data_IF_979373016213
#
_entry.id   IF_979373016213
#
_cell.length_a   1.000
_cell.length_b   1.000
_cell.length_c   1.000
_cell.angle_alpha   90.00
_cell.angle_beta   90.00
_cell.angle_gamma   90.00
#
_symmetry.space_group_name_H-M   'P 1'
#
loop_
_entity.id
_entity.type
_entity.pdbx_description
1 polymer ?
#
# COMPACT_ATOMS: atom_id res chain seq x y z
N UNK A 1 5.67 6.98 -20.97
CA UNK A 1 4.78 6.38 -21.61
C UNK A 1 5.92 6.07 -23.11
N UNK A 2 6.03 5.38 -23.79
CA UNK A 2 6.80 4.87 -24.90
C UNK A 2 7.02 5.90 -25.86
N UNK A 3 8.54 6.93 -26.43
CA UNK A 3 8.62 7.29 -27.42
C UNK A 3 7.69 6.67 -28.29
N UNK A 4 7.55 7.29 -29.86
CA UNK A 4 6.68 7.24 -31.06
C UNK A 4 7.30 6.18 -31.45
N UNK A 5 9.09 6.33 -31.59
CA UNK A 5 9.54 5.33 -32.13
C UNK A 5 10.40 4.48 -32.01
N UNK A 6 9.72 4.05 -30.56
CA UNK A 6 10.07 2.61 -29.91
C UNK A 6 9.36 1.49 -30.37
N UNK A 7 10.13 0.60 -30.52
CA UNK A 7 9.90 -0.60 -31.50
C UNK A 7 8.74 -1.58 -30.47
N UNK A 8 8.78 -1.70 -28.81
CA UNK A 8 8.11 -2.32 -28.44
C UNK A 8 6.73 -1.58 -28.26
N UNK A 9 6.33 -0.35 -29.03
CA UNK A 9 4.86 0.67 -28.91
C UNK A 9 4.08 -0.41 -29.60
N UNK A 10 4.33 -0.94 -30.73
CA UNK A 10 3.46 -2.03 -31.44
C UNK A 10 2.92 -2.91 -30.59
N UNK A 11 3.60 -4.12 -29.75
CA UNK A 11 3.29 -4.90 -29.18
C UNK A 11 2.82 -4.83 -28.15
N UNK A 12 3.05 -3.38 -26.94
CA UNK A 12 1.80 -2.93 -25.84
C UNK A 12 0.60 -2.41 -26.23
N UNK A 13 0.44 -1.45 -27.65
CA UNK A 13 -0.79 -1.46 -28.00
C UNK A 13 -1.66 -2.70 -27.95
N UNK A 14 -1.60 -3.85 -28.67
CA UNK A 14 -1.39 -4.92 -29.34
C UNK A 14 -1.89 -5.44 -28.02
N UNK A 15 -1.21 -5.74 -26.77
CA UNK A 15 -1.89 -6.11 -25.27
C UNK A 15 -2.88 -5.10 -24.85
N UNK A 16 -2.76 -4.38 -24.76
CA UNK A 16 -3.95 -3.27 -24.08
C UNK A 16 -5.11 -3.32 -24.97
N UNK A 17 -4.91 -3.13 -26.41
CA UNK A 17 -6.48 -3.22 -27.16
C UNK A 17 -6.93 -4.79 -26.76
N UNK A 18 -6.28 -5.98 -26.74
CA UNK A 18 -7.11 -6.92 -26.14
C UNK A 18 -7.59 -7.11 -24.54
N UNK A 19 -6.85 -6.80 -23.68
CA UNK A 19 -7.13 -6.07 -21.69
C UNK A 19 -8.66 -5.34 -22.27
N UNK A 20 -8.54 -4.31 -23.25
CA UNK A 20 -9.86 -3.48 -22.79
C UNK A 20 -10.95 -3.73 -23.46
N UNK A 21 -10.89 -4.63 -24.54
CA UNK A 21 -12.00 -5.37 -25.06
C UNK A 21 -12.91 -6.21 -23.86
N UNK A 22 -11.82 -6.59 -23.28
CA UNK A 22 -12.09 -8.01 -21.86
C UNK A 22 -12.84 -6.96 -20.92
N UNK A 23 -12.63 -5.62 -20.67
CA UNK A 23 -12.47 -4.85 -19.06
C UNK A 23 -13.00 -3.66 -19.27
N UNK A 24 -12.89 -2.94 -20.76
CA UNK A 24 -13.70 -1.65 -20.84
C UNK A 24 -12.23 -0.69 -20.05
N UNK A 25 -11.38 -0.94 -20.16
CA UNK A 25 -10.37 0.24 -19.41
C UNK A 25 -10.99 1.44 -19.73
N UNK A 26 -10.56 1.63 -21.51
CA UNK A 26 -10.57 3.34 -21.30
C UNK A 26 -11.96 3.66 -21.18
N UNK A 27 -13.03 3.23 -21.00
CA UNK A 27 -13.94 3.37 -20.71
C UNK A 27 -14.34 3.73 -19.17
N UNK A 28 -13.83 3.22 -18.52
CA UNK A 28 -13.65 2.88 -17.03
C UNK A 28 -12.73 3.99 -16.35
N UNK A 29 -11.53 4.34 -17.34
CA UNK A 29 -10.92 5.84 -16.69
C UNK A 29 -11.56 6.62 -17.62
N UNK A 30 -11.76 7.06 -18.13
CA UNK A 30 -13.10 8.04 -18.63
C UNK A 30 -13.77 8.41 -17.64
N UNK A 31 -15.05 7.53 -17.23
CA UNK A 31 -15.81 7.75 -16.59
C UNK A 31 -15.05 8.02 -15.03
N UNK A 32 -14.15 7.74 -14.51
CA UNK A 32 -13.19 8.08 -13.10
C UNK A 32 -12.69 9.56 -13.40
N UNK A 33 -12.37 9.80 -14.84
CA UNK A 33 -11.83 11.30 -14.42
C UNK A 33 -12.82 12.03 -15.24
N UNK A 34 -13.75 12.09 -15.38
CA UNK A 34 -15.22 12.95 -15.89
C UNK A 34 -16.36 13.09 -14.66
N UNK A 35 -16.00 12.38 -13.59
CA UNK A 35 -16.49 12.58 -12.25
C UNK A 35 -15.79 13.44 -11.39
N UNK A 36 -16.38 14.77 -11.95
CA UNK A 36 -16.31 15.71 -11.51
C UNK A 36 -16.86 15.94 -9.19
N UNK A 37 -17.51 14.69 -9.06
CA UNK A 37 -18.24 14.84 -7.96
C UNK A 37 -16.82 13.89 -6.69
N UNK A 38 -15.93 13.11 -7.78
CA UNK A 38 -14.99 12.60 -6.76
C UNK A 38 -14.20 13.89 -5.95
N UNK A 39 -14.24 13.30 -4.91
CA UNK A 39 -13.54 14.43 -3.57
C UNK A 39 -12.04 14.22 -3.84
N UNK A 40 -10.87 14.87 -4.11
CA UNK A 40 -9.96 14.66 -4.25
C UNK A 40 -9.14 14.81 -3.51
N UNK A 41 -8.48 13.82 -2.25
CA UNK A 41 -7.48 14.56 -1.21
C UNK A 41 -6.39 14.55 -1.50
N UNK A 42 -5.51 15.73 -0.68
CA UNK A 42 -4.49 16.04 -0.10
C UNK A 42 -4.36 14.92 1.04
N UNK A 43 -3.09 14.41 1.15
CA UNK A 43 -2.87 13.38 1.99
C UNK A 43 -1.84 14.04 3.12
N UNK A 44 -2.29 13.40 4.68
CA UNK A 44 -1.40 14.13 5.73
C UNK A 44 0.01 14.51 5.26
N UNK A 45 0.87 13.05 4.97
CA UNK A 45 1.62 13.38 4.31
C UNK A 45 2.46 14.54 4.15
N UNK A 46 2.03 14.48 2.72
CA UNK A 46 2.26 15.83 1.70
C UNK A 46 1.97 17.57 1.97
N UNK A 47 0.64 17.07 3.35
CA UNK A 47 0.32 18.73 3.98
C UNK A 47 1.34 18.80 4.87
N UNK A 48 1.43 18.07 5.86
CA UNK A 48 2.74 18.85 6.33
C UNK A 48 4.48 18.51 6.36
N UNK A 49 4.56 17.82 4.71
CA UNK A 49 5.59 18.08 4.10
C UNK A 49 5.76 19.71 3.33
N UNK A 50 4.56 19.85 3.05
CA UNK A 50 4.86 21.10 2.16
C UNK A 50 4.42 22.67 3.15
N UNK A 51 4.02 22.06 4.54
CA UNK A 51 3.80 23.23 5.50
C UNK A 51 5.59 23.41 5.94
N UNK A 52 6.00 22.44 5.75
CA UNK A 52 7.44 22.67 6.88
C UNK A 52 8.30 23.15 5.78
N UNK A 53 7.92 22.71 4.35
CA UNK A 53 8.90 23.22 3.33
C UNK A 53 8.83 24.97 3.21
N UNK A 54 7.65 25.15 3.11
CA UNK A 54 7.37 26.56 2.47
C UNK A 54 7.51 27.65 3.53
N UNK A 55 7.33 26.97 5.04
CA UNK A 55 7.65 28.25 5.72
C UNK A 55 8.83 27.93 6.35
N UNK A 56 10.01 27.26 6.11
CA UNK A 56 11.14 27.10 6.38
C UNK A 56 11.58 26.55 7.88
N UNK A 57 10.43 25.54 8.59
CA UNK A 57 10.43 25.03 9.68
C UNK A 57 11.86 24.63 9.77
N UNK A 58 12.35 24.06 11.14
CA UNK A 58 13.86 23.66 11.63
C UNK A 58 13.33 22.63 12.55
N UNK A 59 13.91 21.41 12.04
CA UNK A 59 13.96 20.24 12.54
C UNK A 59 14.76 20.45 13.47
N UNK A 60 14.69 19.23 14.36
CA UNK A 60 15.79 18.55 15.14
C UNK A 60 16.70 17.94 15.01
N UNK A 61 18.10 18.07 15.29
CA UNK A 61 19.36 17.84 14.68
C UNK A 61 19.26 17.34 13.42
N UNK A 62 18.90 18.61 12.73
CA UNK A 62 19.01 18.32 11.22
C UNK A 62 18.13 16.94 10.50
N UNK A 63 17.20 16.29 11.14
CA UNK A 63 16.88 15.10 10.91
C UNK A 63 15.33 15.27 10.26
N UNK A 64 15.30 15.45 8.72
CA UNK A 64 14.34 15.94 7.54
C UNK A 64 13.15 14.57 7.67
N UNK A 65 12.78 14.02 9.02
CA UNK A 65 11.97 12.98 9.03
C UNK A 65 10.36 13.43 9.57
N UNK A 66 9.17 13.10 8.82
CA UNK A 66 7.61 13.51 9.28
C UNK A 66 7.24 12.05 9.46
N UNK A 67 6.88 12.14 10.75
CA UNK A 67 5.99 10.89 11.53
C UNK A 67 4.70 11.08 11.15
N UNK A 68 4.23 10.01 10.33
CA UNK A 68 2.61 10.26 10.97
C UNK A 68 1.91 8.56 10.83
N UNK A 69 0.82 8.99 11.32
CA UNK A 69 -0.07 8.07 12.43
C UNK A 69 0.12 6.48 11.50
N UNK A 70 0.27 6.11 10.10
CA UNK A 70 -0.06 5.23 9.21
C UNK A 70 0.92 5.04 8.22
N UNK A 71 1.98 4.39 7.75
CA UNK A 71 2.57 3.88 6.71
C UNK A 71 2.11 5.13 5.41
N UNK A 72 3.19 5.93 4.59
CA UNK A 72 2.47 6.09 3.32
C UNK A 72 1.90 5.73 1.95
N UNK A 73 1.01 6.43 1.27
CA UNK A 73 0.83 5.81 0.37
C UNK A 73 1.65 5.80 -0.83
N UNK A 74 1.60 5.09 -1.90
CA UNK A 74 2.80 5.28 -2.97
C UNK A 74 2.91 6.50 -3.56
N UNK A 75 1.67 6.94 -3.78
CA UNK A 75 1.84 8.63 -4.48
C UNK A 75 2.23 9.52 -3.36
N UNK A 76 2.53 9.47 -2.05
CA UNK A 76 3.11 10.47 -0.83
C UNK A 76 4.63 9.60 -1.20
N UNK A 77 4.85 8.76 -1.19
CA UNK A 77 6.28 8.37 -0.95
C UNK A 77 6.41 8.61 -2.55
N UNK A 78 6.56 8.71 -3.40
CA UNK A 78 7.08 9.28 -4.81
C UNK A 78 7.47 10.97 -4.53
N UNK A 79 6.55 11.77 -3.85
CA UNK A 79 6.15 12.68 -3.61
C UNK A 79 7.20 13.38 -3.14
N UNK A 80 7.73 12.69 -1.98
CA UNK A 80 8.56 12.47 -0.59
C UNK A 80 10.42 12.79 -1.18
N UNK A 81 10.12 11.39 -2.17
CA UNK A 81 11.26 11.28 -3.36
C UNK A 81 11.84 12.05 -4.31
N UNK A 82 10.65 12.99 -5.04
CA UNK A 82 11.14 13.73 -5.80
C UNK A 82 11.11 15.11 -5.00
N UNK A 83 10.61 15.45 -4.26
CA UNK A 83 10.51 16.70 -3.45
C UNK A 83 11.79 17.52 -3.39
N UNK A 84 11.90 18.99 -3.84
CA UNK A 84 13.26 19.72 -4.07
C UNK A 84 13.73 20.26 -2.42
N UNK A 85 12.85 19.67 -0.74
CA UNK A 85 13.21 19.69 0.41
C UNK A 85 13.90 18.46 0.68
N UNK A 86 14.29 17.53 0.06
CA UNK A 86 15.17 16.27 0.52
C UNK A 86 14.54 16.02 1.81
N UNK A 87 13.63 15.65 1.79
CA UNK A 87 13.00 14.97 3.25
C UNK A 87 13.33 13.27 2.98
N UNK A 88 13.24 12.85 4.54
CA UNK A 88 13.65 11.69 4.57
C UNK A 88 12.55 10.82 4.09
N UNK A 89 12.18 9.94 2.80
CA UNK A 89 11.60 8.97 2.24
C UNK A 89 10.65 8.29 3.44
N UNK A 90 9.48 8.73 3.44
CA UNK A 90 8.75 7.25 4.40
C UNK A 90 8.44 5.88 3.66
N UNK A 91 8.30 5.23 5.05
CA UNK A 91 7.95 3.78 4.78
C UNK A 91 6.41 3.61 4.11
N UNK A 92 5.96 2.77 3.17
CA UNK A 92 4.86 2.59 2.03
C UNK A 92 4.50 1.36 2.26
N UNK A 93 2.95 1.52 2.27
CA UNK A 93 2.28 0.59 2.43
C UNK A 93 2.09 -0.04 0.91
N UNK A 94 2.20 0.62 -0.18
CA UNK A 94 2.18 0.58 -1.84
C UNK A 94 0.87 0.26 -1.96
N UNK A 95 -0.07 0.83 -1.62
CA UNK A 95 -1.74 1.41 -2.42
C UNK A 95 -1.51 2.66 -3.24
N UNK A 96 -2.34 2.67 -4.23
CA UNK A 96 -2.27 3.87 -4.90
C UNK A 96 -3.69 4.17 -4.79
N UNK A 97 -3.77 5.70 -4.58
CA UNK A 97 -5.43 5.89 -4.13
C UNK A 97 -5.74 6.71 -5.82
N UNK A 98 -7.06 7.07 -6.33
CA UNK A 98 -7.00 7.16 -7.31
C UNK A 98 -8.12 8.59 -7.32
N UNK A 99 -7.98 9.18 -5.35
CA UNK A 99 -8.62 10.77 -5.13
C UNK A 99 -7.32 11.45 -5.20
N UNK A 100 -5.55 10.85 -5.00
CA UNK A 100 -4.56 11.21 -4.53
C UNK A 100 -4.68 12.66 -5.31
N UNK A 101 -4.47 13.69 -4.73
CA UNK A 101 -3.58 14.88 -5.49
C UNK A 101 -2.85 15.65 -4.02
N UNK A 102 -1.78 16.75 -5.12
CA UNK A 102 -0.47 17.35 -4.19
C UNK A 102 -1.34 18.87 -3.86
N UNK A 103 -0.39 19.25 -2.94
CA UNK A 103 -1.01 20.37 -2.17
C UNK A 103 -1.75 21.50 -3.46
N UNK A 104 -2.89 22.40 -3.36
CA UNK A 104 -3.02 23.69 -4.07
C UNK A 104 -1.87 25.05 -3.90
N UNK A 105 -1.46 25.37 -4.97
CA UNK A 105 -0.82 26.22 -5.11
C UNK A 105 -1.72 27.81 -4.86
N UNK A 106 -1.57 29.01 -4.28
CA UNK A 106 -1.85 30.08 -4.50
C UNK A 106 -1.60 30.54 -5.72
N UNK A 107 -2.47 31.04 -6.31
CA UNK A 107 -2.20 31.96 -7.57
C UNK A 107 -1.64 30.75 -8.92
N UNK A 108 -1.68 29.39 -8.68
CA UNK A 108 -1.35 28.08 -9.71
C UNK A 108 -0.55 28.67 -10.48
N UNK A 109 -0.23 29.08 -11.45
CA UNK A 109 0.95 29.31 -12.60
C UNK A 109 1.69 30.51 -12.27
N UNK A 110 1.57 32.09 -11.53
CA UNK A 110 2.02 32.75 -11.25
C UNK A 110 2.94 32.35 -9.73
N UNK A 111 2.81 31.35 -9.07
CA UNK A 111 3.53 30.54 -7.77
C UNK A 111 4.89 30.38 -8.22
N UNK A 112 5.54 30.72 -7.51
CA UNK A 112 6.74 30.31 -7.12
C UNK A 112 6.95 29.01 -7.09
N UNK A 113 6.31 28.20 -6.69
CA UNK A 113 6.04 26.80 -6.17
C UNK A 113 5.51 25.76 -6.77
N UNK A 114 5.42 26.58 -8.18
CA UNK A 114 4.37 26.21 -9.79
C UNK A 114 5.83 24.79 -10.40
N UNK A 115 6.69 25.60 -10.80
CA UNK A 115 7.96 24.66 -11.32
C UNK A 115 8.49 23.47 -10.98
N UNK A 116 8.60 23.84 -9.29
CA UNK A 116 8.98 22.48 -8.84
C UNK A 116 7.55 21.53 -7.99
N UNK A 117 6.48 22.08 -7.91
CA UNK A 117 5.86 21.08 -7.81
C UNK A 117 4.91 20.05 -9.48
N UNK A 118 5.15 21.16 -10.33
CA UNK A 118 5.16 20.33 -11.74
C UNK A 118 6.66 19.79 -12.54
N UNK A 119 7.83 19.62 -11.54
CA UNK A 119 8.83 18.78 -11.78
C UNK A 119 8.38 17.43 -10.96
N UNK A 120 8.07 17.65 -9.34
CA UNK A 120 7.45 16.85 -8.91
C UNK A 120 6.58 15.99 -9.25
N UNK A 121 5.65 16.04 -9.99
CA UNK A 121 4.21 15.43 -10.69
C UNK A 121 4.72 15.22 -11.87
N UNK A 122 5.75 15.61 -12.74
CA UNK A 122 5.85 14.93 -13.50
C UNK A 122 7.03 13.15 -13.91
N UNK A 123 7.69 13.68 -12.27
CA UNK A 123 9.22 12.52 -11.83
C UNK A 123 7.80 11.37 -11.50
N UNK A 124 6.81 11.71 -10.49
CA UNK A 124 6.25 10.98 -10.35
C UNK A 124 5.26 10.01 -11.13
N UNK A 125 4.78 10.75 -12.19
CA UNK A 125 4.06 10.23 -13.83
C UNK A 125 4.71 9.14 -14.32
N UNK A 126 6.16 9.89 -14.32
CA UNK A 126 7.08 8.96 -15.05
C UNK A 126 7.46 8.13 -14.40
N UNK A 127 7.70 7.72 -12.83
CA UNK A 127 7.77 6.48 -12.59
C UNK A 127 6.66 5.41 -12.43
N UNK A 128 5.58 6.32 -11.98
CA UNK A 128 4.34 4.90 -12.48
C UNK A 128 4.30 4.83 -13.56
N UNK A 129 4.34 5.24 -14.51
CA UNK A 129 4.28 4.93 -16.25
C UNK A 129 5.39 4.03 -16.30
N UNK A 130 6.56 3.69 -15.68
CA UNK A 130 7.64 2.91 -15.99
C UNK A 130 7.35 1.54 -15.47
N UNK A 131 6.28 1.39 -13.95
CA UNK A 131 6.22 0.43 -13.01
C UNK A 131 5.15 -0.33 -14.02
N UNK A 132 3.89 0.54 -14.31
CA UNK A 132 3.03 0.22 -15.44
C UNK A 132 3.17 -0.83 -16.39
N UNK A 133 4.40 -0.07 -16.88
CA UNK A 133 5.04 -0.74 -18.34
C UNK A 133 5.63 -2.02 -17.96
N UNK A 134 6.55 -2.43 -16.62
CA UNK A 134 7.36 -3.08 -16.44
C UNK A 134 6.14 -4.36 -15.85
N UNK A 135 5.24 -3.83 -15.52
CA UNK A 135 3.91 -4.92 -15.08
C UNK A 135 3.53 -5.36 -16.21
N UNK A 136 2.90 -4.60 -17.14
CA UNK A 136 2.57 -5.19 -18.65
C UNK A 136 3.39 -6.45 -19.22
N UNK A 137 5.11 -5.98 -19.27
CA UNK A 137 5.64 -6.28 -19.93
C UNK A 137 5.60 -7.97 -18.79
N UNK A 138 5.49 -8.04 -17.66
CA UNK A 138 6.05 -9.59 -16.99
C UNK A 138 4.67 -10.24 -17.27
N UNK A 139 3.63 -9.30 -16.70
CA UNK A 139 2.33 -10.24 -17.73
C UNK A 139 2.19 -10.81 -18.70
N UNK A 140 2.62 -10.05 -19.93
CA UNK A 140 2.99 -10.90 -21.20
C UNK A 140 3.04 -11.89 -21.60
N UNK A 141 4.49 -12.63 -20.26
CA UNK A 141 5.31 -13.52 -20.15
C UNK A 141 4.51 -14.90 -19.91
N UNK A 142 4.80 -16.00 -20.48
CA UNK A 142 4.00 -17.12 -19.90
C UNK A 142 4.32 -17.12 -18.62
N UNK A 143 3.38 -17.14 -17.52
CA UNK A 143 3.72 -17.47 -16.35
C UNK A 143 3.95 -18.62 -15.89
N UNK A 144 5.39 -19.93 -15.63
CA UNK A 144 5.06 -21.13 -15.13
C UNK A 144 3.89 -21.16 -14.13
N UNK A 145 3.23 -22.13 -14.52
CA UNK A 145 2.38 -22.05 -13.85
C UNK A 145 2.86 -22.29 -12.12
N UNK A 146 1.83 -21.52 -11.28
CA UNK A 146 2.48 -21.19 -10.09
C UNK A 146 1.14 -21.35 -9.25
N UNK A 147 1.06 -22.41 -8.16
CA UNK A 147 -0.07 -22.41 -7.45
C UNK A 147 -0.49 -21.34 -6.70
N UNK A 148 -1.47 -20.35 -6.83
CA UNK A 148 -1.83 -19.30 -5.68
C UNK A 148 -1.99 -19.01 -4.29
N UNK A 149 -1.14 -20.05 -3.76
CA UNK A 149 -1.39 -20.39 -2.30
C UNK A 149 0.10 -19.99 -1.77
N UNK A 150 1.15 -18.91 -1.99
CA UNK A 150 1.62 -19.36 -0.50
C UNK A 150 1.41 -19.14 1.19
N UNK A 151 1.09 -20.38 1.19
CA UNK A 151 0.95 -20.46 2.67
C UNK A 151 2.33 -20.93 3.08
N UNK A 152 2.75 -19.43 4.00
CA UNK A 152 3.99 -19.55 4.54
C UNK A 152 4.32 -20.26 5.49
N UNK A 153 4.81 -21.49 5.14
CA UNK A 153 4.38 -22.80 6.41
C UNK A 153 5.93 -23.14 6.29
N UNK A 154 6.24 -23.25 4.75
CA UNK A 154 7.86 -23.81 4.21
C UNK A 154 9.08 -23.45 4.19
N UNK A 155 9.18 -21.98 4.72
CA UNK A 155 9.79 -21.47 4.37
C UNK A 155 10.96 -21.55 5.65
N UNK A 156 10.52 -22.12 6.96
CA UNK A 156 10.95 -22.51 8.24
C UNK A 156 11.83 -24.07 8.20
N UNK A 157 11.81 -24.73 7.53
CA UNK A 157 12.40 -26.19 7.59
C UNK A 157 13.68 -26.88 6.86
N UNK A 158 14.01 -25.44 6.31
CA UNK A 158 15.11 -25.77 4.90
C UNK A 158 16.80 -25.54 5.32
N UNK A 159 16.72 -26.01 6.87
CA UNK A 159 18.17 -25.58 7.81
C UNK A 159 19.00 -25.83 8.02
N UNK A 160 18.12 -26.87 8.88
CA UNK A 160 18.42 -27.79 9.94
C UNK A 160 19.87 -29.10 9.08
N UNK A 161 20.60 -29.01 8.94
CA UNK A 161 21.52 -30.14 8.52
C UNK A 161 21.46 -31.01 9.61
N UNK A 162 20.98 -31.92 8.88
CA UNK A 162 21.16 -33.21 10.46
C UNK A 162 22.18 -34.09 9.60
N UNK A 163 23.25 -34.00 10.65
CA UNK A 163 24.23 -34.94 10.85
C UNK A 163 24.08 -36.20 10.80
N UNK A 164 24.45 -37.01 10.11
CA UNK A 164 24.43 -38.38 9.84
C UNK A 164 24.81 -39.08 11.23
N UNK A 165 24.33 -39.43 12.73
CA UNK A 165 24.88 -40.47 13.37
C UNK A 165 24.14 -41.15 13.03
N UNK A 166 24.33 -42.38 12.68
CA UNK A 166 23.21 -44.09 12.44
C UNK A 166 23.95 -44.54 14.39
N UNK A 167 22.91 -44.85 14.91
CA UNK A 167 23.01 -45.99 15.32
C UNK A 167 21.55 -46.91 15.83
N UNK A 168 22.15 -47.69 16.00
CA UNK A 168 20.82 -48.90 16.09
C UNK A 168 19.76 -49.07 16.64
N UNK A 169 18.87 -50.20 16.40
CA UNK A 169 17.52 -49.98 17.33
C UNK A 169 18.10 -51.53 17.87
N UNK A 170 17.80 -51.75 18.91
CA UNK A 170 17.65 -52.35 20.22
C UNK A 170 16.63 -52.04 21.47
N UNK A 171 15.65 -52.73 21.13
CA UNK A 171 14.20 -53.05 21.85
C UNK A 171 14.52 -53.75 23.21
N UNK A 172 13.56 -53.09 24.12
CA UNK A 172 13.18 -53.66 25.12
C UNK A 172 13.54 -53.38 26.73
N UNK A 173 12.46 -52.76 27.64
CA UNK A 173 12.36 -53.24 28.74
C UNK A 173 13.03 -52.93 30.23
N UNK A 174 12.83 -51.92 30.94
CA UNK A 174 13.38 -51.93 32.11
C UNK A 174 12.71 -50.25 33.06
N UNK A 175 11.52 -50.92 33.56
CA UNK A 175 11.62 -49.71 35.08
C UNK A 175 12.41 -49.07 35.73
N UNK A 176 11.55 -48.36 37.05
CA UNK A 176 11.69 -47.12 38.05
C UNK A 176 12.50 -46.19 37.59
N UNK A 177 12.49 -44.75 38.29
CA UNK A 177 11.72 -44.36 39.45
C UNK A 177 11.43 -42.76 39.09
N UNK A 178 10.53 -42.37 40.15
CA UNK A 178 10.29 -40.81 40.52
C UNK A 178 10.99 -39.82 40.36
N UNK A 179 10.73 -38.46 39.81
CA UNK A 179 10.58 -37.44 40.13
C UNK A 179 10.04 -36.38 39.44
N UNK A 180 8.78 -35.47 39.67
CA UNK A 180 8.09 -34.04 39.43
C UNK A 180 9.16 -33.37 38.67
N UNK A 181 8.13 -32.44 38.16
CA UNK A 181 7.67 -31.06 38.62
C UNK A 181 6.66 -30.11 37.00
N UNK A 182 5.90 -29.71 37.67
CA UNK A 182 4.94 -29.20 37.03
C UNK A 182 5.42 -27.89 35.72
N UNK A 183 4.53 -27.28 34.49
CA UNK A 183 2.96 -27.01 34.83
C UNK A 183 2.79 -26.68 33.45
N UNK A 184 1.42 -27.43 33.24
CA UNK A 184 -0.22 -27.18 32.28
C UNK A 184 0.02 -25.50 31.46
N UNK A 185 -0.35 -26.03 30.26
CA UNK A 185 -1.43 -24.73 29.45
C UNK A 185 -1.89 -25.39 29.09
N UNK A 186 -3.54 -25.87 29.29
CA UNK A 186 -4.78 -26.56 28.93
C UNK A 186 -5.08 -25.62 28.01
N UNK A 187 -6.27 -26.14 26.95
CA UNK A 187 -7.39 -25.11 26.83
C UNK A 187 -7.65 -23.99 26.06
N UNK A 188 -7.66 -24.83 24.36
CA UNK A 188 -8.67 -23.81 23.66
C UNK A 188 -9.29 -24.88 22.60
N UNK A 189 -10.27 -25.21 22.69
CA UNK A 189 -11.42 -25.70 21.91
C UNK A 189 -12.57 -24.84 22.95
N UNK A 190 -13.22 -24.72 21.64
CA UNK A 190 -14.51 -24.55 21.63
C UNK A 190 -14.92 -23.49 20.46
N UNK A 191 -15.36 -24.68 19.16
CA UNK A 191 -15.86 -24.35 17.78
C UNK A 191 -17.80 -23.96 18.37
N UNK A 192 -18.40 -22.96 18.66
CA UNK A 192 -19.70 -22.98 18.21
C UNK A 192 -20.26 -22.07 17.05
N UNK A 193 -20.36 -23.07 16.14
CA UNK A 193 -21.35 -22.33 14.96
C UNK A 193 -23.26 -22.02 15.81
N UNK A 194 -23.56 -20.75 15.14
CA UNK A 194 -24.88 -20.89 15.03
C UNK A 194 -25.26 -20.12 13.82
N UNK A 195 -26.37 -20.31 13.32
CA UNK A 195 -27.21 -19.73 12.12
C UNK A 195 -28.16 -18.86 12.99
N UNK A 196 -28.45 -17.82 12.48
CA UNK A 196 -29.86 -17.74 11.98
C UNK A 196 -30.17 -16.06 12.21
N UNK A 197 -30.71 -15.39 10.95
CA UNK A 197 -31.81 -15.27 9.92
C UNK A 197 -32.50 -13.49 11.21
N UNK A 198 -32.46 -12.59 10.24
CA UNK A 198 -33.34 -11.98 10.09
C UNK A 198 -34.41 -10.88 11.46
N UNK A 199 -34.22 -9.56 11.34
CA UNK A 199 -35.43 -9.04 11.62
C UNK A 199 -34.97 -7.56 11.03
N UNK A 200 -35.96 -7.12 10.24
CA UNK A 200 -36.24 -5.53 9.83
C UNK A 200 -37.26 -4.97 11.23
N UNK A 201 -37.11 -3.96 10.85
CA UNK A 201 -37.92 -2.45 11.22
C UNK A 201 -37.21 -2.02 12.30
N UNK A 202 -37.12 -0.33 12.56
CA UNK A 202 -37.62 0.95 11.95
C UNK A 202 -37.55 2.17 12.75
N UNK A 203 -37.32 3.05 12.21
CA UNK A 203 -37.24 4.42 12.36
C UNK A 203 -36.71 4.88 13.76
N UNK A 204 -35.96 6.35 13.88
CA UNK A 204 -36.32 7.08 14.23
C UNK A 204 -35.48 8.25 14.72
N UNK A 205 -35.11 9.85 14.00
CA UNK A 205 -34.13 10.45 14.26
C UNK A 205 -34.09 11.08 15.73
N UNK A 206 -32.88 11.34 16.29
CA UNK A 206 -32.50 12.62 17.21
C UNK A 206 -31.20 13.59 16.76
N UNK A 207 -31.65 14.81 16.78
CA UNK A 207 -30.50 15.90 16.15
C UNK A 207 -29.86 16.03 17.50
N UNK A 208 -28.50 16.41 17.48
CA UNK A 208 -27.92 17.37 18.43
C UNK A 208 -26.24 17.85 17.85
N UNK A 209 -26.83 19.68 18.23
CA UNK A 209 -26.25 20.51 17.84
C UNK A 209 -25.41 21.10 18.76
N UNK A 210 -23.77 21.42 18.93
CA UNK A 210 -22.82 21.37 19.55
C UNK A 210 -22.54 22.51 19.12
N UNK A 211 -22.75 24.00 19.08
CA UNK A 211 -22.15 25.31 18.89
C UNK A 211 -20.68 25.63 19.88
N UNK A 212 -19.78 25.91 19.42
CA UNK A 212 -19.01 26.83 20.68
C UNK A 212 -18.65 28.15 19.95
N UNK A 213 -18.85 29.11 21.11
CA UNK A 213 -19.30 30.26 21.20
C UNK A 213 -17.32 30.75 21.55
N UNK A 214 -17.22 31.64 20.65
CA UNK A 214 -16.08 32.65 20.80
C UNK A 214 -16.61 33.96 21.39
N UNK A 215 -16.15 34.09 23.27
CA UNK A 215 -16.88 35.69 23.93
C UNK A 215 -15.14 36.26 23.27
N UNK A 216 -15.39 37.69 23.28
CA UNK A 216 -15.07 39.10 23.18
C UNK A 216 -13.40 39.27 22.58
#
# INVERSE_FOLDING_TARGET
MLPADDPRLEDLQVYLGQLDGSLGLEDAIRAISDDEERQHNVHAEIQMLEEFHRNQRKFVAHDLYIACSKLACFCCKLYFKWHPGRFVEPECHQKTYLNWRPIDLPERVESEYWPDQRRVLANLSKELSNLVEEQIIAQQQPTPWHPDSITNITAVMGSVAISEVGEVFESGDGESDEVTDSDSLAHLNDDETVDNTDNESGESDEESDGGVGLGY
#
